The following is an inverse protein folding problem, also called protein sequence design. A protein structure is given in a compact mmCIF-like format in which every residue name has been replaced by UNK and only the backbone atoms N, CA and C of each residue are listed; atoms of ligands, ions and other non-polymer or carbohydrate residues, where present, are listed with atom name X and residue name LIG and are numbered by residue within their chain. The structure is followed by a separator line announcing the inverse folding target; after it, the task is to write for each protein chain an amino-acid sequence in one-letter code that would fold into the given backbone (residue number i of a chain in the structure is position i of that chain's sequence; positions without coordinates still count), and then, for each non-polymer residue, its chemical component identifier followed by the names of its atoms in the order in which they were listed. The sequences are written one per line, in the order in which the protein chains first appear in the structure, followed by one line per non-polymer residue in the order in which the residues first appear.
data_IF_274349885742
#
_entry.id   IF_274349885742
#
_cell.length_a   1.000
_cell.length_b   1.000
_cell.length_c   1.000
_cell.angle_alpha   90.00
_cell.angle_beta   90.00
_cell.angle_gamma   90.00
#
_symmetry.space_group_name_H-M   'P 1'
#
loop_
_entity.id
_entity.type
_entity.pdbx_description
1 polymer ?
#
# COMPACT_ATOMS: atom_id res chain seq x y z
N UNK A 1 5.23 -15.79 8.91
CA UNK A 1 4.94 -14.56 9.30
C UNK A 1 6.52 -14.12 10.67
N UNK A 2 6.72 -13.33 10.58
CA UNK A 2 8.20 -12.71 10.94
C UNK A 2 7.70 -12.70 12.10
N UNK A 3 9.24 -13.84 12.25
CA UNK A 3 9.34 -14.15 14.39
C UNK A 3 10.19 -13.29 15.01
N UNK A 4 10.72 -12.35 14.21
CA UNK A 4 12.37 -11.52 14.79
C UNK A 4 11.30 -10.40 13.92
N UNK A 5 10.54 -9.20 14.40
CA UNK A 5 10.50 -7.66 13.68
C UNK A 5 12.13 -7.10 14.14
N UNK A 6 12.64 -6.88 13.67
CA UNK A 6 13.80 -5.91 13.81
C UNK A 6 13.48 -4.89 14.63
N UNK A 7 13.70 -4.69 15.97
CA UNK A 7 13.31 -3.39 16.27
C UNK A 7 14.27 -2.29 15.99
N UNK A 8 13.42 -1.53 15.02
CA UNK A 8 13.99 -0.27 14.58
C UNK A 8 14.86 0.36 15.60
N UNK A 9 16.52 0.08 15.51
CA UNK A 9 17.11 1.26 16.35
C UNK A 9 16.85 2.29 16.15
N UNK A 10 16.36 3.32 17.39
CA UNK A 10 16.49 4.86 17.18
C UNK A 10 18.04 5.07 16.44
N UNK A 11 18.37 5.22 15.55
CA UNK A 11 19.35 5.40 14.85
C UNK A 11 19.28 6.61 13.68
N UNK A 12 20.26 7.77 14.28
CA UNK A 12 20.33 8.98 13.32
C UNK A 12 20.58 8.66 11.84
N UNK A 13 21.15 7.15 11.47
CA UNK A 13 21.42 7.26 9.96
C UNK A 13 20.37 6.48 9.40
N UNK A 14 18.93 6.22 10.07
CA UNK A 14 18.28 5.55 9.16
C UNK A 14 17.29 5.96 7.76
N UNK A 15 18.11 7.27 7.69
CA UNK A 15 17.27 7.93 6.29
C UNK A 15 18.62 7.38 5.31
N UNK A 16 19.80 8.02 5.61
CA UNK A 16 20.48 7.54 4.98
C UNK A 16 20.95 6.21 4.49
N UNK A 17 21.03 4.97 5.10
CA UNK A 17 21.00 3.43 5.09
C UNK A 17 19.80 3.42 4.07
N UNK A 18 18.61 3.97 4.34
CA UNK A 18 17.31 3.79 3.13
C UNK A 18 17.81 4.43 2.22
N UNK A 19 18.51 5.71 1.78
CA UNK A 19 18.75 5.89 0.66
C UNK A 19 19.67 5.19 -0.45
N UNK A 20 20.31 4.96 0.51
CA UNK A 20 21.92 3.69 -0.05
C UNK A 20 21.43 2.60 -0.40
N UNK A 21 20.04 1.84 0.54
CA UNK A 21 19.50 0.77 -0.02
C UNK A 21 18.83 1.00 -1.46
N UNK A 22 18.20 1.92 -1.44
CA UNK A 22 17.86 2.23 -2.71
C UNK A 22 18.35 2.42 -3.77
N UNK A 23 19.61 3.57 -3.48
CA UNK A 23 20.73 3.60 -5.15
C UNK A 23 20.82 2.28 -5.27
N UNK A 24 21.23 1.19 -4.28
CA UNK A 24 22.31 -0.05 -4.57
C UNK A 24 21.04 -1.18 -5.31
N UNK A 25 19.53 -0.58 -5.16
CA UNK A 25 18.76 -1.61 -5.54
C UNK A 25 17.74 -0.91 -7.27
N UNK A 26 18.34 0.22 -7.53
CA UNK A 26 17.67 1.05 -8.25
C UNK A 26 16.75 1.40 -8.31
N UNK A 27 15.59 1.81 -6.86
CA UNK A 27 14.90 2.54 -6.48
C UNK A 27 14.98 3.43 -6.17
N UNK A 28 13.84 4.38 -6.92
CA UNK A 28 14.04 6.16 -7.37
C UNK A 28 13.39 6.60 -6.18
N UNK A 29 12.18 6.05 -6.33
CA UNK A 29 11.43 6.57 -4.93
C UNK A 29 10.31 5.85 -4.14
N UNK A 30 10.58 6.24 -2.79
CA UNK A 30 9.30 5.53 -2.74
C UNK A 30 8.56 5.64 -1.78
N UNK A 31 7.28 5.25 -1.39
CA UNK A 31 5.95 5.62 -0.14
C UNK A 31 6.15 5.70 0.85
N UNK A 32 6.06 6.60 1.67
CA UNK A 32 6.12 6.37 3.02
C UNK A 32 5.52 6.57 3.95
N UNK A 33 5.14 5.56 4.79
CA UNK A 33 4.08 6.04 5.64
C UNK A 33 3.95 7.32 6.70
N UNK A 34 3.49 8.27 6.80
CA UNK A 34 3.49 9.41 8.07
C UNK A 34 3.39 8.53 9.43
N UNK A 35 3.93 7.53 9.35
CA UNK A 35 4.17 7.32 10.96
C UNK A 35 5.85 7.85 12.09
N UNK A 36 5.12 9.45 12.83
CA UNK A 36 6.35 9.68 13.25
C UNK A 36 7.24 10.63 12.88
N UNK A 37 8.29 11.35 13.39
CA UNK A 37 9.16 12.10 12.74
C UNK A 37 10.07 12.06 11.99
N UNK A 38 10.31 10.67 11.77
CA UNK A 38 11.26 10.61 10.76
C UNK A 38 11.12 10.55 9.05
N UNK A 39 9.69 9.99 8.83
CA UNK A 39 9.10 9.97 7.42
C UNK A 39 9.15 11.60 7.26
N UNK A 40 8.75 12.24 8.01
CA UNK A 40 8.39 13.67 7.53
C UNK A 40 9.77 14.50 6.74
N UNK A 41 10.95 13.94 8.27
CA UNK A 41 12.19 14.78 8.04
C UNK A 41 13.13 13.40 6.75
N UNK A 42 12.43 12.79 6.61
CA UNK A 42 13.11 12.51 5.09
C UNK A 42 13.08 12.90 3.77
N UNK A 43 11.64 12.97 4.24
CA UNK A 43 10.42 13.51 2.91
C UNK A 43 11.42 14.98 2.51
N UNK A 44 11.26 16.11 3.72
CA UNK A 44 11.70 17.27 3.74
C UNK A 44 13.03 17.26 3.40
N UNK A 45 14.30 16.42 3.95
CA UNK A 45 14.85 16.49 3.26
C UNK A 45 15.58 15.64 1.91
N UNK A 46 14.41 14.93 1.23
CA UNK A 46 14.68 14.42 -0.06
C UNK A 46 13.58 13.99 -0.56
N UNK A 47 12.80 15.18 -0.84
CA UNK A 47 11.63 15.13 -1.72
C UNK A 47 11.20 14.54 -2.97
N UNK A 48 12.64 14.67 -3.34
CA UNK A 48 12.47 14.07 -4.69
C UNK A 48 12.79 11.97 -4.41
N UNK A 49 13.14 11.54 -3.63
CA UNK A 49 12.99 10.53 -3.33
C UNK A 49 11.62 9.97 -2.39
N UNK A 50 11.28 10.41 -1.64
CA UNK A 50 10.43 10.25 -0.44
C UNK A 50 8.84 10.94 -0.85
N UNK A 51 7.96 10.06 -1.47
CA UNK A 51 6.49 10.52 -0.82
C UNK A 51 5.59 10.32 0.04
N UNK A 52 5.11 11.05 0.63
CA UNK A 52 4.05 10.98 1.91
C UNK A 52 2.77 10.08 1.97
N UNK A 53 2.38 9.59 3.04
CA UNK A 53 0.71 8.66 2.85
C UNK A 53 0.38 9.05 4.00
N UNK A 54 -0.66 9.56 4.19
CA UNK A 54 -1.47 9.80 5.66
C UNK A 54 -1.99 7.88 6.26
N UNK A 55 -1.35 8.28 6.95
CA UNK A 55 -2.40 7.35 8.34
C UNK A 55 -3.35 7.60 9.40
N UNK A 56 -4.55 6.94 8.61
CA UNK A 56 -6.07 7.27 9.49
C UNK A 56 -6.64 6.49 10.11
N UNK A 57 -7.07 6.88 11.59
CA UNK A 57 -8.40 6.07 12.31
C UNK A 57 -9.50 6.04 11.91
N UNK A 58 -10.26 5.77 11.00
CA UNK A 58 -11.63 5.74 10.58
C UNK A 58 -12.36 5.93 12.34
N UNK A 59 -11.96 5.21 13.31
CA UNK A 59 -12.83 5.46 14.23
C UNK A 59 -13.34 7.15 14.79
N UNK A 60 -12.04 8.41 14.73
CA UNK A 60 -11.95 9.37 14.80
C UNK A 60 -12.62 9.73 13.34
N UNK A 61 -13.57 9.57 12.91
CA UNK A 61 -14.02 10.42 11.35
C UNK A 61 -13.83 11.58 11.15
N UNK A 62 -14.00 12.78 12.15
CA UNK A 62 -13.72 14.19 11.73
C UNK A 62 -12.19 14.60 11.47
N UNK A 63 -11.98 14.15 13.05
CA UNK A 63 -9.96 14.20 12.86
C UNK A 63 -9.34 13.27 11.30
N UNK A 64 -9.87 12.31 11.22
CA UNK A 64 -8.98 11.79 10.22
C UNK A 64 -9.35 12.39 8.78
N UNK A 65 -10.65 13.03 8.12
CA UNK A 65 -10.60 13.58 7.66
C UNK A 65 -9.75 15.34 7.39
N UNK A 66 -9.94 16.04 8.92
CA UNK A 66 -8.81 16.92 8.89
C UNK A 66 -7.88 16.80 8.95
N UNK A 67 -6.92 16.03 9.25
CA UNK A 67 -5.49 14.72 9.35
C UNK A 67 -5.36 15.14 7.69
N UNK A 68 -6.41 14.12 6.78
CA UNK A 68 -6.35 13.51 5.51
C UNK A 68 -5.81 15.21 4.76
N UNK A 69 -6.72 16.45 5.27
CA UNK A 69 -6.25 17.55 4.74
C UNK A 69 -5.11 18.52 5.17
N UNK A 70 -4.98 18.87 6.05
CA UNK A 70 -3.70 19.30 6.74
C UNK A 70 -2.37 18.46 5.80
N UNK A 71 -2.27 16.79 5.67
CA UNK A 71 -1.23 16.62 5.71
C UNK A 71 -0.97 16.64 4.15
N UNK A 72 -2.22 17.13 3.58
CA UNK A 72 -2.11 17.23 2.07
C UNK A 72 -1.90 18.38 1.26
N UNK A 73 -2.14 19.59 1.95
CA UNK A 73 -2.11 20.88 2.31
C UNK A 73 -0.67 21.25 2.44
N UNK A 74 -0.07 20.97 3.55
CA UNK A 74 0.81 20.91 4.24
C UNK A 74 2.44 20.45 3.55
N UNK A 75 2.11 18.83 3.34
CA UNK A 75 2.95 17.42 2.93
C UNK A 75 3.14 17.38 1.54
N UNK A 76 1.89 17.59 0.59
CA UNK A 76 1.49 17.10 -0.37
C UNK A 76 1.74 15.63 -0.67
N UNK A 77 0.91 15.27 0.75
CA UNK A 77 0.64 13.71 0.69
C UNK A 77 -0.08 13.24 -0.52
N UNK A 78 0.36 11.89 -1.31
CA UNK A 78 0.07 11.31 -2.46
C UNK A 78 -0.89 10.01 -2.11
N UNK A 79 -1.00 9.74 -1.19
CA UNK A 79 -1.69 8.54 -0.71
C UNK A 79 -2.21 8.18 0.96
N UNK A 80 -3.41 8.16 1.03
CA UNK A 80 -4.37 7.64 2.17
C UNK A 80 -4.00 6.12 2.96
N UNK A 81 -3.68 5.57 4.02
CA UNK A 81 -4.07 4.68 4.18
C UNK A 81 -4.45 4.55 5.96
N UNK A 82 -4.96 3.14 6.07
CA UNK A 82 -5.36 2.38 7.26
C UNK A 82 -5.57 1.04 7.36
N UNK A 83 -5.56 0.97 8.41
CA UNK A 83 -5.14 -0.81 8.69
C UNK A 83 -6.54 -1.22 9.55
N UNK A 84 -7.52 -1.38 8.80
CA UNK A 84 -9.41 -2.31 9.28
C UNK A 84 -8.77 -2.82 10.46
N UNK A 85 -8.54 -4.26 10.36
CA UNK A 85 -8.12 -4.93 11.60
C UNK A 85 -7.27 -4.70 12.75
N UNK A 86 -6.67 -3.33 12.29
CA UNK A 86 -5.34 -2.49 13.82
C UNK A 86 -6.16 -1.40 14.14
N UNK A 87 -7.40 -1.40 13.95
CA UNK A 87 -8.02 -0.07 14.59
C UNK A 87 -8.84 -0.68 15.82
N UNK A 88 -8.87 0.34 16.62
CA UNK A 88 -9.25 -0.13 18.03
C UNK A 88 -11.22 0.73 18.72
N UNK A 89 -12.31 0.62 18.12
CA UNK A 89 -12.48 -1.04 17.62
C UNK A 89 -12.07 -0.97 16.19
N UNK A 90 -12.04 -2.14 16.18
CA UNK A 90 -12.15 -2.84 14.40
C UNK A 90 -12.64 -1.77 13.65
N UNK A 91 -11.89 -1.68 12.35
CA UNK A 91 -13.30 -0.77 11.42
C UNK A 91 -13.31 -1.64 9.76
N UNK A 92 -14.19 -1.79 9.48
CA UNK A 92 -14.81 -2.69 8.48
C UNK A 92 -14.46 -2.18 7.32
N UNK A 93 -13.87 -2.36 6.13
CA UNK A 93 -13.18 -1.29 5.01
C UNK A 93 -14.16 -0.56 4.32
N UNK A 94 -16.12 -1.76 4.59
CA UNK A 94 -17.17 -1.02 4.11
C UNK A 94 -18.04 -0.17 5.27
N UNK A 95 -17.40 0.24 6.27
CA UNK A 95 -18.21 1.00 7.19
C UNK A 95 -18.64 2.35 7.10
N UNK A 96 -19.38 2.69 7.93
CA UNK A 96 -20.10 3.93 6.71
C UNK A 96 -19.31 4.99 7.68
N UNK A 97 -18.62 4.85 8.59
CA UNK A 97 -17.16 5.46 9.32
C UNK A 97 -15.95 6.15 8.21
N UNK A 98 -15.57 5.24 7.17
CA UNK A 98 -14.92 4.92 6.21
C UNK A 98 -15.18 5.87 5.04
N UNK A 99 -16.82 6.19 4.84
CA UNK A 99 -17.29 6.93 3.72
C UNK A 99 -16.91 8.45 3.59
N UNK A 100 -16.63 9.52 4.63
CA UNK A 100 -16.14 10.48 4.66
C UNK A 100 -14.37 10.40 4.41
N UNK A 101 -13.59 9.82 4.95
CA UNK A 101 -12.54 9.68 4.54
C UNK A 101 -12.33 9.71 2.65
N UNK A 102 -12.91 8.39 2.38
CA UNK A 102 -13.37 8.13 0.82
C UNK A 102 -13.67 9.26 -0.25
N UNK A 103 -14.77 10.04 0.38
CA UNK A 103 -15.41 11.19 -0.49
C UNK A 103 -14.09 12.02 -0.35
N UNK A 104 -13.63 12.39 1.17
CA UNK A 104 -12.18 13.57 0.66
C UNK A 104 -10.95 12.96 0.30
N UNK A 105 -11.08 11.73 -0.15
CA UNK A 105 -9.46 10.97 -1.03
C UNK A 105 -9.87 11.02 -2.69
N UNK A 106 -11.68 10.94 -3.03
CA UNK A 106 -12.01 12.10 -4.31
C UNK A 106 -12.00 12.81 -4.52
N UNK A 107 -12.09 13.90 -3.61
CA UNK A 107 -12.07 15.65 -3.85
C UNK A 107 -10.52 15.62 -3.48
N UNK A 108 -9.94 15.07 -3.28
CA UNK A 108 -8.36 15.53 -3.25
C UNK A 108 -7.65 14.56 -4.33
N UNK A 109 -7.69 13.92 -5.17
CA UNK A 109 -8.01 13.08 -6.09
C UNK A 109 -6.64 12.07 -5.19
N UNK A 110 -6.61 11.20 -4.74
CA UNK A 110 -5.70 10.78 -3.10
C UNK A 110 -6.06 9.09 -3.48
N UNK A 111 -5.39 8.24 -3.73
CA UNK A 111 -5.38 6.79 -3.83
C UNK A 111 -5.68 6.39 -2.16
N UNK A 112 -6.53 5.54 -1.88
CA UNK A 112 -6.70 4.73 -0.77
C UNK A 112 -6.27 3.35 -0.64
N UNK A 113 -4.60 2.97 0.34
CA UNK A 113 -4.01 2.02 0.36
C UNK A 113 -4.70 1.40 1.53
N UNK A 114 -5.27 -0.05 1.65
CA UNK A 114 -6.35 -0.40 2.45
C UNK A 114 -5.42 -2.10 2.63
N UNK A 115 -5.33 -2.07 3.92
CA UNK A 115 -4.68 -3.66 4.34
C UNK A 115 -5.65 -4.89 4.03
N UNK A 116 -5.66 -6.02 3.38
CA UNK A 116 -6.46 -7.25 2.78
C UNK A 116 -6.03 -8.26 3.02
N UNK A 117 -7.24 -9.43 3.20
CA UNK A 117 -7.04 -10.81 3.98
C UNK A 117 -6.74 -10.83 5.12
N UNK A 118 -5.66 -12.05 5.19
CA UNK A 118 -6.11 -12.35 6.59
C UNK A 118 -4.56 -11.16 7.51
N UNK A 119 -4.78 -10.56 8.79
CA UNK A 119 -3.88 -9.92 9.43
C UNK A 119 -2.57 -10.42 9.62
N UNK A 120 -0.97 -10.18 9.69
CA UNK A 120 -0.04 -10.11 9.96
C UNK A 120 0.04 -10.09 11.32
N UNK A 121 0.05 -9.51 12.31
CA UNK A 121 -0.82 -9.34 13.47
C UNK A 121 -1.80 -10.72 13.85
N UNK A 122 -1.92 -10.48 15.63
CA UNK A 122 -2.54 -11.70 16.28
C UNK A 122 -4.23 -11.03 16.36
N UNK A 123 -4.63 -10.37 15.45
CA UNK A 123 -5.84 -9.79 15.85
C UNK A 123 -6.89 -10.33 14.36
N UNK A 124 -8.57 -9.85 15.23
CA UNK A 124 -9.52 -10.60 14.28
C UNK A 124 -9.38 -10.10 12.37
N UNK A 125 -9.65 -10.88 11.69
CA UNK A 125 -9.30 -10.51 10.23
C UNK A 125 -10.37 -9.48 9.61
N UNK A 126 -11.88 -10.18 10.27
CA UNK A 126 -13.09 -9.84 9.08
C UNK A 126 -13.15 -8.67 8.59
N UNK A 127 -12.78 -7.43 9.77
CA UNK A 127 -12.83 -5.94 9.14
C UNK A 127 -12.26 -5.53 7.73
N UNK A 128 -10.81 -6.52 7.07
CA UNK A 128 -10.57 -6.25 5.92
C UNK A 128 -10.29 -7.90 4.94
N UNK A 129 -11.75 -8.10 5.08
CA UNK A 129 -11.88 -9.33 4.21
C UNK A 129 -12.29 -8.96 3.07
N UNK A 130 -11.69 -9.51 1.70
CA UNK A 130 -11.44 -9.09 0.53
C UNK A 130 -13.00 -8.56 -0.44
N UNK A 131 -13.92 -9.10 0.26
CA UNK A 131 -15.10 -9.16 -0.47
C UNK A 131 -15.80 -7.70 -0.33
N UNK A 132 -15.68 -7.11 0.88
CA UNK A 132 -15.59 -5.34 1.10
C UNK A 132 -15.65 -4.74 0.29
N UNK A 133 -14.59 -4.92 -0.76
CA UNK A 133 -13.90 -4.12 -1.32
C UNK A 133 -15.00 -3.71 -2.60
N UNK A 134 -16.19 -4.88 -2.58
CA UNK A 134 -17.07 -4.71 -3.93
C UNK A 134 -17.35 -3.81 -3.71
N UNK A 135 -18.72 -3.50 -2.16
CA UNK A 135 -19.32 -2.12 -2.22
C UNK A 135 -18.64 -1.14 -2.34
N UNK A 136 -17.33 -0.74 -1.56
CA UNK A 136 -16.40 0.46 -1.57
C UNK A 136 -16.48 1.01 -3.37
N UNK A 137 -15.67 -0.02 -4.10
CA UNK A 137 -15.70 0.25 -5.31
C UNK A 137 -17.46 0.85 -6.39
N UNK A 138 -18.28 0.28 -5.67
CA UNK A 138 -19.30 0.77 -6.22
C UNK A 138 -19.98 1.81 -5.87
N UNK A 139 -20.00 2.23 -4.83
CA UNK A 139 -20.07 3.60 -3.98
C UNK A 139 -19.41 4.43 -4.68
N UNK A 140 -17.68 4.21 -4.22
CA UNK A 140 -17.34 5.36 -4.67
C UNK A 140 -16.66 4.79 -6.31
N UNK A 141 -16.71 4.68 -7.31
CA UNK A 141 -16.49 4.72 -8.71
C UNK A 141 -15.14 5.24 -9.12
N UNK A 142 -15.07 7.13 -8.46
CA UNK A 142 -13.88 7.81 -8.50
C UNK A 142 -12.64 7.73 -7.60
N UNK A 143 -12.83 6.87 -6.89
CA UNK A 143 -11.62 6.61 -6.15
C UNK A 143 -10.80 5.32 -6.35
N UNK A 144 -9.20 5.89 -6.34
CA UNK A 144 -8.55 4.80 -6.50
C UNK A 144 -8.58 3.88 -5.65
N UNK A 145 -8.64 2.77 -5.13
CA UNK A 145 -8.27 1.85 -4.04
C UNK A 145 -7.22 0.48 -4.62
N UNK A 146 -6.21 0.71 -3.71
CA UNK A 146 -4.76 0.06 -3.47
C UNK A 146 -5.35 -1.38 -2.12
N UNK A 147 -5.56 -2.52 -2.53
CA UNK A 147 -5.43 -3.81 -1.54
C UNK A 147 -3.79 -3.83 -1.53
N UNK A 148 -3.45 -3.72 -0.01
CA UNK A 148 -1.90 -4.32 -0.13
C UNK A 148 -2.22 -5.38 0.84
N UNK A 149 -0.75 -5.82 1.55
CA UNK A 149 -0.43 -7.08 2.48
C UNK A 149 -1.02 -8.63 1.65
N UNK A 150 -1.53 -8.64 0.68
CA UNK A 150 -1.70 -10.07 -0.08
C UNK A 150 -2.81 -10.44 -0.12
N UNK A 151 -4.22 -9.89 0.40
CA UNK A 151 -5.25 -10.48 0.50
C UNK A 151 -5.95 -12.37 0.42
N UNK A 152 -4.80 -13.17 1.04
CA UNK A 152 -4.85 -14.15 1.42
C UNK A 152 -6.01 -14.22 2.25
N UNK A 153 -6.77 -15.56 2.51
CA UNK A 153 -6.39 -16.28 1.32
C UNK A 153 -7.42 -16.35 -0.01
N UNK A 154 -7.82 -14.77 0.19
CA UNK A 154 -9.09 -14.82 -0.69
C UNK A 154 -8.31 -14.27 -2.51
N UNK A 155 -7.45 -14.06 -2.38
CA UNK A 155 -6.30 -13.69 -3.46
C UNK A 155 -7.03 -13.83 -4.93
N UNK A 156 -7.93 -15.23 -5.45
CA UNK A 156 -9.29 -15.09 -6.40
C UNK A 156 -9.68 -14.39 -6.22
N UNK A 157 -10.34 -13.77 -5.19
CA UNK A 157 -11.47 -13.15 -5.22
C UNK A 157 -11.28 -11.89 -5.64
N UNK A 158 -9.66 -11.24 -5.05
CA UNK A 158 -9.53 -10.14 -5.27
C UNK A 158 -8.93 -9.91 -6.73
N UNK A 159 -8.39 -10.87 -7.67
CA UNK A 159 -8.65 -10.50 -9.18
C UNK A 159 -9.99 -10.35 -9.85
N UNK A 160 -10.90 -11.33 -9.12
CA UNK A 160 -12.29 -11.24 -9.63
C UNK A 160 -12.50 -9.87 -9.38
N UNK A 161 -12.70 -9.04 -8.29
CA UNK A 161 -13.05 -8.19 -8.28
C UNK A 161 -12.33 -6.34 -8.97
N UNK A 162 -10.98 -6.72 -8.92
CA UNK A 162 -10.00 -6.18 -10.09
C UNK A 162 -10.43 -6.00 -11.24
N UNK A 163 -11.19 -7.51 -11.80
CA UNK A 163 -11.55 -7.79 -13.13
C UNK A 163 -12.45 -6.82 -13.33
N UNK A 164 -13.78 -6.78 -12.15
CA UNK A 164 -15.40 -6.09 -12.07
C UNK A 164 -15.05 -4.39 -11.96
N UNK A 165 -13.99 -4.07 -11.13
CA UNK A 165 -13.56 -3.05 -11.15
C UNK A 165 -12.66 -2.27 -11.31
N UNK A 166 -12.49 -1.20 -12.40
CA UNK A 166 -11.66 -0.36 -12.87
C UNK A 166 -10.59 0.47 -11.78
N UNK A 167 -11.41 0.42 -10.67
CA UNK A 167 -10.76 1.70 -9.62
C UNK A 167 -9.88 0.56 -8.56
N UNK A 168 -10.26 -0.82 -8.63
CA UNK A 168 -9.00 -1.43 -7.80
C UNK A 168 -8.48 -2.27 -8.24
N UNK A 169 -6.80 -1.66 -7.09
CA UNK A 169 -5.98 -2.05 -7.57
C UNK A 169 -4.95 -3.39 -6.65
N UNK A 170 -3.56 -3.79 -6.95
CA UNK A 170 -3.29 -4.55 -5.47
C UNK A 170 -2.01 -4.42 -5.60
N UNK A 171 -0.99 -3.82 -4.16
CA UNK A 171 0.26 -3.77 -3.84
C UNK A 171 0.75 -5.59 -3.47
N UNK A 172 1.85 -5.54 -3.91
CA UNK A 172 2.62 -7.17 -3.39
C UNK A 172 3.29 -6.60 -1.90
N UNK A 173 2.98 -5.82 -1.32
CA UNK A 173 3.30 -5.28 0.08
C UNK A 173 3.66 -6.27 1.45
N UNK A 174 4.38 -6.33 2.11
CA UNK A 174 5.05 -7.44 3.37
C UNK A 174 4.96 -8.74 2.81
N UNK A 175 5.10 -9.44 1.83
CA UNK A 175 5.77 -10.20 0.90
C UNK A 175 6.71 -10.47 0.27
N UNK A 176 7.53 -11.59 0.98
CA UNK A 176 9.05 -11.81 -0.39
C UNK A 176 8.05 -12.33 -1.42
N UNK A 177 9.05 -12.01 -2.36
CA UNK A 177 8.84 -11.94 -3.83
C UNK A 177 8.53 -14.05 -3.86
N UNK A 178 8.80 -14.67 -3.85
CA UNK A 178 9.02 -16.41 -3.62
C UNK A 178 7.57 -16.15 -2.97
N UNK A 179 6.44 -15.75 -2.26
CA UNK A 179 5.74 -15.96 -1.55
C UNK A 179 4.69 -15.04 -2.37
N UNK A 180 4.52 -14.73 -3.61
CA UNK A 180 3.21 -14.23 -4.01
C UNK A 180 2.31 -14.89 -4.88
N UNK A 181 1.33 -14.88 -4.28
CA UNK A 181 0.26 -15.46 -4.92
C UNK A 181 -0.10 -15.93 -6.73
N UNK A 182 0.07 -17.45 -6.66
CA UNK A 182 -0.32 -17.48 -8.20
C UNK A 182 -1.26 -16.78 -8.91
N UNK A 183 -2.31 -16.71 -8.28
CA UNK A 183 -3.85 -16.42 -8.85
C UNK A 183 -3.63 -14.71 -9.44
N UNK A 184 -2.38 -13.32 -8.65
CA UNK A 184 -1.69 -12.30 -8.58
C UNK A 184 -0.82 -12.48 -9.58
N UNK A 185 0.31 -13.41 -10.02
CA UNK A 185 1.15 -13.39 -10.92
C UNK A 185 0.39 -13.74 -12.39
N UNK A 186 -0.28 -15.07 -11.88
CA UNK A 186 -1.29 -15.08 -13.41
C UNK A 186 -1.73 -13.90 -14.14
N UNK A 187 -2.62 -12.93 -13.22
CA UNK A 187 -3.69 -12.16 -13.20
C UNK A 187 -2.56 -10.84 -14.29
N UNK A 188 -1.62 -10.81 -13.61
CA UNK A 188 -0.97 -9.81 -13.62
C UNK A 188 -0.37 -10.15 -15.08
N UNK A 189 0.51 -11.44 -15.79
CA UNK A 189 0.88 -11.82 -16.90
C UNK A 189 -0.17 -12.01 -17.98
N UNK A 190 -1.65 -11.47 -18.05
CA UNK A 190 -2.55 -11.51 -19.06
C UNK A 190 -4.03 -10.05 -18.58
N UNK A 191 -4.52 -10.31 -17.84
CA UNK A 191 -5.75 -8.90 -18.05
C UNK A 191 -5.01 -7.65 -17.13
N UNK A 192 -4.56 -8.34 -15.92
CA UNK A 192 -3.97 -6.85 -14.91
C UNK A 192 -2.94 -6.32 -15.20
N UNK A 193 -1.87 -6.53 -15.66
CA UNK A 193 -0.79 -5.55 -16.38
C UNK A 193 -0.57 -4.34 -15.88
N UNK A 194 -1.89 -3.39 -15.59
CA UNK A 194 -2.00 -2.21 -14.90
C UNK A 194 -2.91 -2.21 -13.86
N UNK A 195 -2.93 -3.69 -12.97
CA UNK A 195 -3.51 -3.59 -11.98
C UNK A 195 -2.63 -3.92 -10.75
N UNK A 196 -1.50 -4.66 -11.03
CA UNK A 196 -0.69 -5.01 -10.23
C UNK A 196 0.74 -3.97 -10.03
N UNK A 197 0.70 -3.92 -8.53
CA UNK A 197 1.86 -2.76 -8.75
C UNK A 197 3.20 -3.21 -6.91
N UNK A 198 4.53 -2.83 -7.13
CA UNK A 198 5.38 -3.28 -6.38
C UNK A 198 4.97 -3.01 -5.19
N UNK A 199 5.20 -3.15 -3.82
CA UNK A 199 4.74 -2.38 -2.91
C UNK A 199 6.41 -3.42 -2.07
N UNK A 200 7.56 -2.58 -1.22
CA UNK A 200 7.69 -3.97 0.09
C UNK A 200 7.62 -3.23 0.53
N UNK A 201 8.47 -4.20 1.67
CA UNK A 201 8.27 -3.77 3.60
C UNK A 201 9.27 -3.48 4.04
N UNK A 202 10.50 -3.08 3.52
CA UNK A 202 11.77 -2.51 3.96
C UNK A 202 11.14 -1.33 4.75
N UNK A 203 12.10 -0.77 6.03
CA UNK A 203 13.06 -1.98 6.69
C UNK A 203 12.45 -2.86 7.22
N UNK A 204 10.95 -3.33 7.47
CA UNK A 204 10.67 -4.03 8.18
C UNK A 204 10.29 -5.59 7.71
N UNK A 205 11.60 -5.64 8.36
CA UNK A 205 11.94 -7.05 8.32
C UNK A 205 11.69 -8.40 6.95
N UNK A 206 12.10 -6.98 5.52
CA UNK A 206 12.53 -7.81 4.80
C UNK A 206 13.86 -6.13 4.04
N UNK A 207 14.90 -6.77 3.78
CA UNK A 207 16.48 -6.59 3.14
C UNK A 207 15.55 -6.21 1.70
N UNK A 208 15.94 -4.88 1.31
CA UNK A 208 15.71 -4.56 -0.25
C UNK A 208 16.40 -5.26 -1.12
N UNK A 209 17.94 -5.65 -0.81
CA UNK A 209 18.75 -6.79 -1.37
C UNK A 209 18.20 -7.91 -1.87
N UNK A 210 17.89 -8.51 -0.59
CA UNK A 210 17.08 -9.97 -0.46
C UNK A 210 15.76 -9.47 -1.72
N UNK A 211 14.80 -8.53 -1.92
CA UNK A 211 13.38 -8.33 -2.12
C UNK A 211 14.05 -8.42 -4.03
N UNK A 212 15.14 -7.59 -4.18
CA UNK A 212 15.48 -8.02 -5.70
C UNK A 212 15.93 -8.40 -6.23
N UNK A 213 16.42 -9.49 -5.30
CA UNK A 213 17.27 -10.87 -5.89
C UNK A 213 16.36 -11.83 -5.90
N UNK A 214 15.05 -12.05 -4.56
CA UNK A 214 14.48 -13.01 -5.05
C UNK A 214 13.17 -12.62 -6.10
N UNK A 215 12.98 -11.45 -7.25
CA UNK A 215 12.74 -10.83 -7.53
C UNK A 215 12.70 -11.38 -9.20
N UNK A 216 13.78 -11.82 -8.85
CA UNK A 216 14.26 -12.14 -10.51
C UNK A 216 13.43 -13.47 -11.14
N UNK A 217 13.34 -14.25 -9.85
CA UNK A 217 12.50 -15.76 -9.92
C UNK A 217 10.80 -15.50 -9.73
N UNK A 218 10.41 -14.49 -9.48
CA UNK A 218 8.79 -14.06 -10.04
C UNK A 218 8.80 -14.78 -11.57
N UNK A 219 7.69 -15.27 -11.91
CA UNK A 219 7.52 -15.98 -13.27
C UNK A 219 6.53 -15.10 -13.95
N UNK A 220 7.25 -13.73 -14.04
CA UNK A 220 6.55 -12.64 -14.69
C UNK A 220 6.82 -12.42 -16.34
N UNK A 221 6.02 -12.30 -16.81
CA UNK A 221 7.26 -12.08 -18.29
C UNK A 221 7.11 -10.92 -18.67
N UNK A 222 7.84 -10.70 -19.95
CA UNK A 222 8.67 -9.25 -20.03
C UNK A 222 8.28 -7.84 -19.71
N UNK A 223 6.75 -8.16 -20.24
CA UNK A 223 5.55 -6.92 -20.07
C UNK A 223 5.30 -6.47 -18.89
N UNK A 224 5.28 -7.51 -18.35
CA UNK A 224 4.66 -7.14 -16.94
C UNK A 224 5.92 -6.33 -16.16
N UNK A 225 7.23 -6.40 -16.22
CA UNK A 225 7.92 -5.82 -15.33
C UNK A 225 7.89 -4.49 -14.66
N UNK A 226 7.96 -3.70 -16.29
CA UNK A 226 7.77 -2.50 -15.69
C UNK A 226 6.89 -1.46 -15.80
N UNK A 227 5.52 -2.15 -15.78
CA UNK A 227 4.19 -1.78 -15.41
C UNK A 227 4.26 -1.90 -13.67
N UNK A 228 4.49 -3.16 -13.36
CA UNK A 228 4.53 -3.85 -11.95
C UNK A 228 5.70 -2.59 -11.23
N UNK A 229 7.00 -2.45 -11.88
CA UNK A 229 7.88 -2.06 -10.72
C UNK A 229 8.04 -0.13 -10.69
N UNK A 230 7.27 0.08 -11.65
CA UNK A 230 6.99 1.58 -11.80
C UNK A 230 5.30 2.02 -12.24
N UNK A 231 5.51 1.88 -13.80
CA UNK A 231 4.09 3.20 -14.12
C UNK A 231 3.20 2.57 -13.37
N UNK A 232 2.60 1.44 -12.81
CA UNK A 232 1.40 1.58 -12.01
C UNK A 232 0.95 2.34 -10.66
N UNK A 233 2.29 1.89 -10.21
CA UNK A 233 2.54 3.13 -9.22
C UNK A 233 2.21 4.49 -9.63
N UNK A 234 3.11 4.61 -10.61
CA UNK A 234 3.12 6.35 -11.11
C UNK A 234 1.95 7.00 -11.15
N UNK A 235 0.87 6.25 -12.14
CA UNK A 235 -0.53 6.30 -12.67
C UNK A 235 -1.43 6.21 -11.43
N UNK A 236 -1.45 5.27 -10.74
CA UNK A 236 -2.30 5.62 -9.21
C UNK A 236 -2.05 6.49 -8.04
N UNK A 237 -0.63 7.17 -7.93
CA UNK A 237 -0.57 7.97 -7.74
C UNK A 237 -0.61 9.47 -7.78
N UNK A 238 -0.58 9.49 -9.60
CA UNK A 238 -0.96 10.86 -9.89
C UNK A 238 0.91 11.65 -10.10
N UNK A 239 1.85 10.71 -10.46
CA UNK A 239 3.01 11.05 -10.42
C UNK A 239 3.60 11.41 -12.02
#
# INVERSE_FOLDING_TARGET
MFKDVPVAAEDDDAIQRTIDAMEANGVTRGLVTLLGSKALTAAEAHPERFLLCSDVDPNNVMAAVQKIRDEHERYQTKAVSFFPSGCNPHVPIDDAKTYPIYATCVELNLPVFINAGVPGPRVIGDAQYVGRFDTVCYDFPDLKVVMRHGAEPDEKLAVKLMLKWPNLFYSTSAFAPKHYPKAIIEYANTRGVHKIMYGGYFPFGLELDRIMDEMKDVPFRDHVWEPFLSNNATTVLGL
#
